data_IF_724566714337
#
_entry.id   IF_724566714337
#
_cell.length_a   1.000
_cell.length_b   1.000
_cell.length_c   1.000
_cell.angle_alpha   90.00
_cell.angle_beta   90.00
_cell.angle_gamma   90.00
#
_symmetry.space_group_name_H-M   'P 1'
#
loop_
_entity.id
_entity.type
_entity.pdbx_description
1 polymer ?
#
# COMPACT_ATOMS: atom_id res chain seq x y z
N UNK A 1 11.39 -14.51 6.22
CA UNK A 1 11.57 -13.29 4.38
C UNK A 1 11.36 -12.47 5.04
N UNK A 2 11.94 -11.38 4.74
CA UNK A 2 11.32 -10.09 5.43
C UNK A 2 10.58 -8.95 4.20
N UNK A 3 9.77 -8.08 4.76
CA UNK A 3 8.96 -7.47 3.90
C UNK A 3 9.86 -6.21 3.13
N UNK A 4 10.06 -6.14 2.48
CA UNK A 4 10.86 -5.08 1.09
C UNK A 4 10.07 -4.92 0.54
N UNK A 5 10.24 -3.19 0.65
CA UNK A 5 10.21 -2.29 -0.44
C UNK A 5 11.26 -1.76 -1.66
N UNK A 6 10.94 -2.34 -2.61
CA UNK A 6 12.45 -2.36 -4.11
C UNK A 6 13.45 -3.01 -3.27
N UNK A 7 13.26 -3.71 -2.70
CA UNK A 7 14.56 -4.24 -2.62
C UNK A 7 15.27 -4.54 -0.63
N UNK A 8 14.34 -2.59 -0.12
CA UNK A 8 15.08 -2.24 1.36
C UNK A 8 14.10 -2.64 2.42
N UNK A 9 14.65 -3.50 3.11
CA UNK A 9 13.63 -3.36 4.63
C UNK A 9 13.61 -2.22 5.32
N UNK A 10 12.41 -1.67 4.99
CA UNK A 10 11.95 -0.14 5.65
C UNK A 10 10.75 -0.71 7.08
N UNK A 11 10.34 -1.54 6.98
CA UNK A 11 9.24 -1.78 7.75
C UNK A 11 9.46 -2.84 8.61
N UNK A 12 9.46 -2.90 9.78
CA UNK A 12 9.03 -4.03 10.89
C UNK A 12 8.12 -4.67 10.74
N UNK A 13 8.11 -5.79 10.98
CA UNK A 13 7.50 -7.11 10.45
C UNK A 13 6.01 -7.15 12.05
N UNK A 14 6.23 -6.63 13.07
CA UNK A 14 5.72 -6.99 14.53
C UNK A 14 4.33 -5.94 14.12
N UNK A 15 3.01 -6.74 14.00
CA UNK A 15 1.61 -6.18 13.60
C UNK A 15 1.48 -5.63 12.18
N UNK A 16 2.35 -5.70 11.44
CA UNK A 16 2.56 -5.32 10.08
C UNK A 16 0.90 -6.13 9.53
N UNK A 17 -0.39 -5.46 8.97
CA UNK A 17 -1.25 -5.99 8.03
C UNK A 17 -1.17 -5.25 7.07
N UNK A 18 -1.04 -6.07 5.71
CA UNK A 18 -1.13 -5.60 4.39
C UNK A 18 -2.90 -6.10 3.77
N UNK A 19 -3.82 -5.26 3.97
CA UNK A 19 -5.38 -5.57 3.35
C UNK A 19 -5.29 -4.95 1.70
N UNK A 20 -5.01 -5.89 0.71
CA UNK A 20 -5.35 -5.81 -0.89
C UNK A 20 -6.39 -5.55 -1.12
N UNK A 21 -7.21 -4.34 -1.62
CA UNK A 21 -8.39 -4.23 -2.25
C UNK A 21 -9.03 -5.30 -3.40
N UNK A 22 -10.13 -6.00 -3.34
CA UNK A 22 -10.63 -6.81 -4.59
C UNK A 22 -10.19 -5.50 -5.66
N UNK A 23 -9.96 -6.50 -7.07
CA UNK A 23 -10.04 -5.99 -8.18
C UNK A 23 -10.77 -5.64 -8.84
N UNK A 24 -11.50 -4.49 -8.65
CA UNK A 24 -12.53 -4.17 -9.69
C UNK A 24 -12.44 -4.03 -11.17
N UNK A 25 -13.48 -4.44 -11.67
CA UNK A 25 -13.46 -4.56 -12.93
C UNK A 25 -14.85 -3.71 -13.27
N UNK A 26 -14.97 -2.76 -14.29
CA UNK A 26 -15.78 -1.77 -14.68
C UNK A 26 -16.71 -2.38 -15.94
N UNK A 27 -17.79 -2.31 -15.99
CA UNK A 27 -18.77 -3.09 -17.84
C UNK A 27 -19.73 -1.53 -17.56
N UNK A 28 -19.41 -1.40 -18.40
CA UNK A 28 -20.73 0.07 -19.24
C UNK A 28 -21.58 -0.75 -20.27
N UNK A 29 -22.81 -0.28 -19.45
CA UNK A 29 -24.45 -1.13 -19.90
C UNK A 29 -24.75 -0.13 -20.80
N UNK A 30 -25.01 -0.41 -21.96
CA UNK A 30 -26.06 0.47 -23.42
C UNK A 30 -27.54 -0.30 -23.62
N UNK A 31 -28.82 0.36 -23.23
CA UNK A 31 -29.51 0.30 -23.51
C UNK A 31 -30.05 0.64 -24.71
N UNK A 32 -30.82 -0.28 -26.22
CA UNK A 32 -31.00 0.24 -26.89
C UNK A 32 -32.31 0.11 -27.21
N UNK A 33 -33.38 1.41 -27.64
CA UNK A 33 -34.26 1.33 -28.20
C UNK A 33 -34.92 0.47 -28.92
N UNK A 34 -35.71 -1.08 -28.93
CA UNK A 34 -36.35 -1.89 -29.63
C UNK A 34 -35.84 -2.73 -29.48
N UNK A 35 -34.45 -2.96 -29.14
CA UNK A 35 -33.89 -4.53 -28.46
C UNK A 35 -34.06 -4.82 -27.06
N UNK A 36 -34.53 -6.31 -26.80
CA UNK A 36 -34.65 -6.61 -25.49
C UNK A 36 -33.41 -7.18 -25.28
N UNK A 37 -32.63 -6.25 -24.56
CA UNK A 37 -31.32 -6.65 -23.61
C UNK A 37 -30.53 -5.35 -23.57
N UNK A 38 -29.09 -5.63 -23.35
CA UNK A 38 -28.19 -4.65 -22.55
C UNK A 38 -27.06 -5.24 -23.06
N UNK A 39 -25.97 -4.22 -24.13
CA UNK A 39 -24.82 -4.36 -24.38
C UNK A 39 -23.66 -4.18 -22.79
N UNK A 40 -23.46 -5.02 -22.41
CA UNK A 40 -22.90 -4.76 -21.41
C UNK A 40 -20.66 -4.79 -22.01
N UNK A 41 -20.32 -3.51 -22.06
CA UNK A 41 -18.76 -3.77 -22.38
C UNK A 41 -17.94 -3.46 -21.46
N UNK A 42 -17.11 -4.38 -21.22
CA UNK A 42 -16.04 -4.81 -20.05
C UNK A 42 -15.20 -3.97 -20.32
N UNK A 43 -14.78 -2.66 -19.47
CA UNK A 43 -13.94 -1.89 -19.49
C UNK A 43 -11.97 -2.16 -18.53
N UNK A 44 -12.31 -3.56 -18.91
CA UNK A 44 -10.88 -3.96 -17.71
C UNK A 44 -11.16 -3.67 -16.52
N UNK A 45 -9.51 -4.26 -16.08
CA UNK A 45 -9.01 -4.01 -14.99
C UNK A 45 -8.89 -3.20 -14.36
N UNK A 46 -9.16 -2.25 -13.36
CA UNK A 46 -8.57 -1.37 -12.86
C UNK A 46 -7.75 -0.92 -11.80
N UNK A 47 -7.20 -0.18 -11.39
CA UNK A 47 -6.16 -0.12 -10.45
C UNK A 47 -7.04 -0.48 -9.31
N UNK A 48 -6.06 -1.25 -8.07
CA UNK A 48 -6.44 -1.37 -7.07
C UNK A 48 -6.01 -0.83 -5.71
N UNK A 49 -6.31 -0.57 -4.86
CA UNK A 49 -6.26 0.28 -3.17
C UNK A 49 -5.57 -1.07 -2.49
N UNK A 50 -4.31 -0.95 -2.38
CA UNK A 50 -3.57 -1.84 -0.46
C UNK A 50 -3.06 -0.85 0.03
N UNK A 51 -3.72 -1.34 0.96
CA UNK A 51 -3.51 -0.72 2.78
C UNK A 51 -2.59 -1.26 3.18
N UNK A 52 -1.30 -0.82 4.05
CA UNK A 52 -0.09 -1.31 4.64
C UNK A 52 -0.57 -0.63 6.50
N UNK A 53 -0.62 -1.68 7.30
CA UNK A 53 -0.85 -0.85 8.71
C UNK A 53 0.52 -1.29 9.32
N UNK A 54 0.83 -0.94 9.83
CA UNK A 54 2.04 -1.58 11.11
C UNK A 54 2.63 -0.45 12.23
N UNK A 55 3.18 -0.75 13.12
CA UNK A 55 3.92 -0.19 13.78
C UNK A 55 5.42 0.01 13.11
N UNK A 56 6.45 1.10 13.79
CA UNK A 56 7.49 1.75 13.25
C UNK A 56 8.24 1.59 15.05
N UNK A 57 9.26 0.60 14.84
CA UNK A 57 10.43 0.97 15.85
C UNK A 57 11.38 1.36 15.73
N UNK A 58 11.81 2.22 16.73
CA UNK A 58 13.38 2.22 16.80
C UNK A 58 14.18 2.89 18.11
N UNK A 59 15.30 3.00 18.56
CA UNK A 59 16.05 3.03 19.43
C UNK A 59 16.00 4.53 20.02
N UNK A 60 16.07 5.31 18.56
CA UNK A 60 15.79 6.63 19.25
C UNK A 60 14.79 7.20 18.17
N UNK A 61 14.24 8.78 18.76
CA UNK A 61 13.57 9.65 17.70
C UNK A 61 14.42 9.59 16.59
N UNK A 62 15.28 10.44 16.21
CA UNK A 62 16.22 10.32 15.28
C UNK A 62 16.33 9.40 14.07
N UNK A 63 16.78 8.48 15.26
CA UNK A 63 16.71 6.77 13.72
C UNK A 63 14.96 6.76 13.17
N UNK A 64 13.96 7.02 13.87
CA UNK A 64 12.57 7.43 13.62
C UNK A 64 12.45 7.95 12.59
N UNK A 65 12.91 9.27 12.59
CA UNK A 65 12.53 10.64 11.55
C UNK A 65 13.27 9.71 10.18
N UNK A 66 14.54 9.01 10.40
CA UNK A 66 15.47 8.80 9.38
C UNK A 66 14.62 7.70 8.41
N UNK A 67 13.94 7.17 9.52
CA UNK A 67 13.17 5.69 8.62
C UNK A 67 11.58 6.32 7.69
N UNK A 68 11.38 7.36 8.31
CA UNK A 68 10.06 7.80 8.54
C UNK A 68 10.11 8.61 6.84
N UNK A 69 11.59 9.83 7.03
CA UNK A 69 11.50 10.42 5.65
C UNK A 69 12.27 9.10 4.74
N UNK A 70 12.94 8.51 4.77
CA UNK A 70 13.11 7.23 3.69
C UNK A 70 11.77 6.52 3.18
N UNK A 71 10.83 6.22 3.91
CA UNK A 71 9.17 5.72 3.71
C UNK A 71 8.64 7.13 3.01
N UNK A 72 8.70 8.18 3.22
CA UNK A 72 8.30 8.97 2.70
C UNK A 72 8.84 9.77 1.20
N UNK A 73 10.15 9.50 1.16
CA UNK A 73 10.70 9.61 -0.22
C UNK A 73 9.90 8.67 -1.59
N UNK A 74 9.88 7.49 -1.03
CA UNK A 74 8.78 6.74 -1.93
C UNK A 74 7.43 7.15 -2.56
N UNK A 75 7.37 8.67 -2.12
CA UNK A 75 5.72 9.49 -2.55
C UNK A 75 6.30 10.22 -3.63
N UNK A 76 7.08 9.59 -4.86
CA UNK A 76 7.90 10.73 -5.67
C UNK A 76 7.13 10.41 -6.85
N UNK A 77 5.97 9.58 -6.67
CA UNK A 77 4.86 9.49 -7.95
C UNK A 77 5.03 8.23 -9.00
N UNK A 78 6.63 7.65 -8.36
CA UNK A 78 7.05 6.30 -9.65
C UNK A 78 5.78 5.29 -9.00
N UNK A 79 6.17 4.00 -9.68
CA UNK A 79 5.93 2.91 -9.11
C UNK A 79 7.17 1.91 -8.90
N UNK A 80 6.46 1.07 -7.44
CA UNK A 80 7.60 0.33 -6.71
C UNK A 80 7.13 -1.35 -6.60
N UNK A 81 7.72 -1.72 -6.06
CA UNK A 81 7.22 -3.40 -5.53
C UNK A 81 7.30 -3.60 -4.72
N UNK A 82 6.58 -3.99 -4.00
CA UNK A 82 6.28 -4.33 -2.52
C UNK A 82 5.95 -5.81 -2.36
N UNK A 83 7.24 -6.83 -1.88
CA UNK A 83 7.59 -8.18 -1.21
C UNK A 83 6.96 -8.59 0.05
N UNK A 84 5.91 -9.02 0.63
CA UNK A 84 5.28 -9.33 1.84
C UNK A 84 6.14 -10.94 2.21
N UNK A 85 6.15 -11.29 3.81
CA UNK A 85 7.03 -12.03 4.43
C UNK A 85 6.23 -13.28 3.73
N UNK A 86 4.80 -13.21 3.63
CA UNK A 86 4.70 -14.52 2.96
C UNK A 86 4.68 -14.76 1.25
N UNK A 87 5.73 -14.17 0.86
CA UNK A 87 6.61 -14.57 -0.46
C UNK A 87 5.03 -13.82 -1.43
N UNK A 88 4.25 -13.33 -1.09
CA UNK A 88 3.21 -12.41 -2.34
C UNK A 88 3.74 -11.29 -2.77
N UNK A 89 4.06 -10.83 -3.89
CA UNK A 89 4.64 -9.75 -4.53
C UNK A 89 3.19 -8.84 -5.15
N UNK A 90 3.72 -7.80 -4.88
CA UNK A 90 2.70 -6.33 -5.42
C UNK A 90 4.10 -5.40 -6.51
N UNK A 91 3.66 -6.03 -8.05
CA UNK A 91 4.29 -4.92 -8.67
C UNK A 91 3.25 -3.55 -9.18
N UNK A 92 4.10 -2.50 -9.63
CA UNK A 92 3.54 -1.37 -9.78
C UNK A 92 2.84 -0.90 -8.94
N UNK A 93 3.24 -0.56 -7.94
CA UNK A 93 2.59 0.13 -7.02
C UNK A 93 2.89 1.29 -6.75
N UNK A 94 2.38 2.52 -6.91
CA UNK A 94 2.44 3.91 -6.40
C UNK A 94 2.49 4.33 -5.17
N UNK A 95 2.72 4.81 -4.41
CA UNK A 95 2.58 5.06 -3.00
C UNK A 95 2.09 6.31 -2.94
N UNK A 96 0.31 6.52 -2.65
CA UNK A 96 -0.28 7.59 -2.47
C UNK A 96 -0.62 8.69 -1.31
N UNK A 97 -0.34 7.62 -0.06
CA UNK A 97 -0.28 8.54 1.42
C UNK A 97 0.49 7.72 2.20
N UNK A 98 0.80 8.58 2.83
CA UNK A 98 1.81 7.90 4.11
C UNK A 98 1.22 8.75 5.43
N UNK A 99 0.74 8.11 6.61
CA UNK A 99 0.01 8.52 7.57
C UNK A 99 1.14 8.10 8.83
N UNK A 100 1.24 8.88 9.65
CA UNK A 100 1.54 8.06 11.48
C UNK A 100 0.86 8.41 12.20
N UNK A 101 0.18 7.67 12.88
CA UNK A 101 -0.82 7.71 14.11
C UNK A 101 0.38 7.38 15.83
N UNK A 102 -0.25 7.71 17.07
CA UNK A 102 0.27 7.45 17.90
C UNK A 102 1.75 7.06 18.19
N UNK A 103 2.11 7.94 18.13
CA UNK A 103 3.82 8.32 18.61
C UNK A 103 3.42 7.63 19.67
N UNK A 104 4.54 6.86 21.09
CA UNK A 104 4.55 6.68 22.06
C UNK A 104 5.75 6.27 22.17
N UNK A 105 6.61 6.61 23.48
CA UNK A 105 7.62 5.60 23.75
C UNK A 105 7.33 4.40 24.32
N UNK A 106 8.50 3.09 23.90
CA UNK A 106 8.46 1.84 23.82
C UNK A 106 9.44 1.63 24.48
N UNK A 107 9.32 1.16 25.81
CA UNK A 107 10.86 0.77 26.50
C UNK A 107 11.58 1.36 26.74
N UNK A 108 13.15 1.03 25.71
CA UNK A 108 13.99 2.17 25.77
C UNK A 108 14.18 2.97 24.35
N UNK A 109 12.61 2.78 23.74
CA UNK A 109 12.70 3.15 22.14
C UNK A 109 11.58 4.06 22.01
N UNK A 110 11.33 4.13 20.62
CA UNK A 110 10.25 5.37 19.98
C UNK A 110 9.59 4.09 19.04
N UNK A 111 7.97 3.98 19.08
CA UNK A 111 7.48 3.19 18.54
C UNK A 111 6.53 4.21 17.90
N UNK A 112 5.96 3.80 16.86
CA UNK A 112 4.88 4.98 15.75
C UNK A 112 3.70 4.37 15.10
N UNK A 113 2.71 4.53 15.06
CA UNK A 113 2.24 3.49 14.30
C UNK A 113 1.66 4.64 12.59
N UNK A 114 1.61 3.14 11.82
CA UNK A 114 1.72 4.12 10.55
C UNK A 114 0.05 3.67 9.63
N UNK A 115 0.25 4.33 8.54
CA UNK A 115 -0.70 3.80 7.60
C UNK A 115 -0.11 4.40 6.09
N UNK A 116 -0.26 3.61 4.86
CA UNK A 116 0.12 3.59 3.88
C UNK A 116 -0.88 3.01 2.86
N UNK A 117 -0.72 3.78 1.75
CA UNK A 117 -1.69 3.86 0.71
C UNK A 117 -1.08 3.66 -0.41
N UNK A 118 -1.05 2.97 -1.17
CA UNK A 118 -0.75 2.36 -2.23
C UNK A 118 -1.76 2.06 -3.62
N UNK A 119 -1.46 2.61 -4.57
CA UNK A 119 -2.37 2.18 -5.86
C UNK A 119 -1.80 1.30 -6.33
N UNK A 120 -1.98 0.47 -7.21
CA UNK A 120 -1.63 -0.95 -7.76
C UNK A 120 -1.88 -0.54 -9.16
N UNK A 121 -0.90 0.18 -10.04
CA UNK A 121 -1.44 0.15 -11.41
C UNK A 121 -1.61 -0.87 -12.78
N UNK A 122 -2.22 -1.38 -13.47
CA UNK A 122 -2.17 -2.42 -14.29
C UNK A 122 -1.11 -2.36 -15.17
#
# INVERSE_FOLDING_TARGET
MNITLDGQMLFDEQDLEIQPSGFNRTSMEKSVPGLNGVLSIDLGQRSREIKQKGTLQAKSSRLLDKRIAAISAFIDGDTHKLVTNAGRQFDNLRMDVFKLYNERISGAGVAVDYEIVYTQLD
#
